data_IF_054531799022
#
_entry.id   IF_054531799022
#
_cell.length_a   1.000
_cell.length_b   1.000
_cell.length_c   1.000
_cell.angle_alpha   90.00
_cell.angle_beta   90.00
_cell.angle_gamma   90.00
#
_symmetry.space_group_name_H-M   'P 1'
#
loop_
_entity.id
_entity.type
_entity.pdbx_description
1 polymer ?
#
# COMPACT_ATOMS: atom_id res chain seq x y z
N UNK A 1 -9.62 14.32 17.85
CA UNK A 1 -9.21 12.91 17.47
C UNK A 1 -8.45 13.08 16.50
N UNK A 2 -7.11 11.90 16.17
CA UNK A 2 -6.58 12.12 15.17
C UNK A 2 -5.45 10.93 14.90
N UNK A 3 -5.47 10.78 13.36
CA UNK A 3 -4.59 9.35 12.97
C UNK A 3 -3.63 9.57 11.74
N UNK A 4 -2.72 9.42 11.49
CA UNK A 4 -1.89 10.03 10.41
C UNK A 4 -1.09 8.81 10.07
N UNK A 5 -0.65 8.17 9.07
CA UNK A 5 -0.22 6.89 8.70
C UNK A 5 0.89 7.62 7.50
N UNK A 6 2.09 7.58 7.26
CA UNK A 6 2.76 7.62 6.17
C UNK A 6 3.59 6.70 5.64
N UNK A 7 3.52 6.32 4.74
CA UNK A 7 4.41 5.13 4.07
C UNK A 7 5.05 4.95 2.83
N UNK A 8 6.13 4.58 2.78
CA UNK A 8 6.97 4.78 1.49
C UNK A 8 7.37 3.24 1.18
N UNK A 9 7.09 3.12 -0.17
CA UNK A 9 7.07 1.38 -0.79
C UNK A 9 6.89 1.40 -1.96
N UNK A 10 7.10 -0.55 -2.26
CA UNK A 10 6.55 -0.32 -3.87
C UNK A 10 5.47 -1.32 -4.56
N UNK A 11 4.65 -1.09 -4.92
CA UNK A 11 3.82 -1.34 -5.07
C UNK A 11 4.28 -3.23 -5.64
N UNK A 12 3.34 -4.05 -5.45
CA UNK A 12 3.29 -5.59 -5.30
C UNK A 12 2.81 -5.95 -6.57
N UNK A 13 1.97 -5.45 -7.24
CA UNK A 13 1.14 -5.77 -8.77
C UNK A 13 0.46 -4.66 -9.49
N UNK A 14 0.23 -4.36 -10.13
CA UNK A 14 -0.72 -3.09 -11.09
C UNK A 14 -1.94 -2.85 -10.26
N UNK A 15 -1.64 -1.58 -10.12
CA UNK A 15 -3.31 -0.92 -9.71
C UNK A 15 -3.89 -1.09 -10.53
N UNK A 16 -5.30 -1.27 -9.74
CA UNK A 16 -6.73 -1.74 -10.03
C UNK A 16 -7.46 -1.26 -10.11
N UNK A 17 -8.45 -0.21 -11.14
CA UNK A 17 -9.05 0.87 -10.93
C UNK A 17 -10.49 0.44 -11.44
N UNK A 18 -11.47 1.21 -10.45
CA UNK A 18 -13.14 0.93 -11.03
C UNK A 18 -13.23 2.65 -10.58
N UNK A 19 -14.67 2.25 -10.82
CA UNK A 19 -15.57 3.19 -10.76
C UNK A 19 -16.83 2.92 -9.69
N UNK A 20 -17.11 4.24 -9.17
CA UNK A 20 -18.31 3.57 -7.63
C UNK A 20 -19.38 4.44 -8.80
N UNK A 21 -20.51 3.64 -8.79
CA UNK A 21 -21.85 4.79 -9.14
C UNK A 21 -22.06 5.51 -9.38
N UNK A 22 -21.39 6.22 -8.65
CA UNK A 22 -21.72 8.04 -8.63
C UNK A 22 -20.25 8.62 -9.19
N UNK A 23 -19.95 7.64 -10.26
CA UNK A 23 -18.66 8.12 -11.21
C UNK A 23 -17.58 8.23 -10.71
N UNK A 24 -17.42 7.95 -9.26
CA UNK A 24 -16.13 8.64 -8.65
C UNK A 24 -14.78 7.54 -9.20
N UNK A 25 -13.80 7.75 -9.30
CA UNK A 25 -12.46 6.60 -9.49
C UNK A 25 -12.14 6.15 -8.30
N UNK A 26 -12.01 4.95 -8.29
CA UNK A 26 -11.20 3.99 -7.04
C UNK A 26 -10.12 3.37 -7.48
N UNK A 27 -8.79 3.56 -7.05
CA UNK A 27 -7.48 3.10 -7.24
C UNK A 27 -7.01 1.88 -6.34
N UNK A 28 -7.09 0.82 -6.54
CA UNK A 28 -6.86 0.11 -5.27
C UNK A 28 -5.35 -1.08 -5.33
N UNK A 29 -4.11 -0.96 -4.84
CA UNK A 29 -2.76 -1.30 -4.79
C UNK A 29 -2.43 -1.88 -3.82
N UNK A 30 -1.48 -3.01 -3.92
CA UNK A 30 -1.52 -3.67 -2.86
C UNK A 30 0.58 -2.91 -2.56
N UNK A 31 0.97 -2.66 -1.23
CA UNK A 31 2.23 -1.62 -1.13
C UNK A 31 3.03 -2.41 -0.28
N UNK A 32 4.35 -2.58 -0.65
CA UNK A 32 4.97 -3.16 0.33
C UNK A 32 5.90 -2.12 0.98
N UNK A 33 6.37 -2.36 2.08
CA UNK A 33 7.16 -1.46 2.89
C UNK A 33 8.46 -2.38 3.85
N UNK A 34 9.56 -2.11 3.31
CA UNK A 34 10.41 -2.62 3.80
C UNK A 34 11.68 -2.49 5.27
N UNK A 35 11.67 -3.07 6.00
CA UNK A 35 12.36 -2.78 6.82
C UNK A 35 14.01 -3.77 6.98
N UNK A 36 14.39 -3.06 7.26
CA UNK A 36 16.24 -4.02 7.06
C UNK A 36 16.83 -3.31 8.33
N UNK A 37 17.84 -4.63 9.02
CA UNK A 37 18.60 -4.25 10.50
C UNK A 37 19.44 -5.49 9.94
N UNK A 38 19.97 -5.44 10.85
CA UNK A 38 21.43 -6.68 11.42
C UNK A 38 21.25 -6.70 12.99
N UNK A 39 20.80 -8.14 12.74
CA UNK A 39 20.56 -8.86 13.77
C UNK A 39 22.18 -8.51 15.16
N UNK A 40 22.38 -8.14 16.60
CA UNK A 40 23.06 -7.43 17.35
C UNK A 40 24.48 -8.88 17.17
N UNK A 41 23.67 -9.81 17.65
CA UNK A 41 24.42 -10.81 18.00
C UNK A 41 25.47 -11.32 17.02
N UNK A 42 24.72 -11.45 16.02
CA UNK A 42 25.19 -12.66 14.64
C UNK A 42 25.46 -11.87 13.66
N UNK A 43 25.47 -10.42 13.29
CA UNK A 43 25.61 -9.04 12.69
C UNK A 43 24.68 -9.71 11.22
N UNK A 44 23.58 -10.24 10.94
CA UNK A 44 22.95 -11.11 9.76
C UNK A 44 22.10 -10.20 9.47
N UNK A 45 21.92 -9.75 8.02
CA UNK A 45 20.87 -8.96 7.95
C UNK A 45 19.96 -9.44 7.87
N UNK A 46 18.74 -8.95 8.72
CA UNK A 46 17.23 -8.81 8.97
C UNK A 46 16.32 -7.94 7.53
N UNK A 47 15.51 -8.88 7.47
CA UNK A 47 14.48 -8.13 6.38
C UNK A 47 12.98 -8.09 6.85
N UNK A 48 12.16 -7.55 6.84
CA UNK A 48 10.73 -7.55 7.52
C UNK A 48 9.96 -6.68 6.45
N UNK A 49 9.00 -6.89 5.91
CA UNK A 49 7.94 -6.09 4.84
C UNK A 49 6.89 -6.68 4.86
N UNK A 50 5.98 -5.46 5.17
CA UNK A 50 4.63 -5.45 5.90
C UNK A 50 4.03 -5.03 4.84
N UNK A 51 2.84 -5.54 4.55
CA UNK A 51 1.92 -5.40 3.20
C UNK A 51 0.69 -4.54 3.24
N UNK A 52 0.54 -3.26 2.90
CA UNK A 52 -0.76 -2.97 3.03
C UNK A 52 -1.51 -2.76 2.02
N UNK A 53 -2.86 -2.41 1.93
CA UNK A 53 -3.92 -2.55 1.03
C UNK A 53 -3.93 -1.07 0.94
N UNK A 54 -3.97 -0.62 -0.22
CA UNK A 54 -4.21 1.32 -0.47
C UNK A 54 -5.72 1.30 -1.16
N UNK A 55 -5.87 2.21 -0.84
CA UNK A 55 -7.37 2.72 -1.84
C UNK A 55 -7.04 4.66 -2.11
N UNK A 56 -7.30 4.64 -3.17
CA UNK A 56 -7.23 6.12 -3.55
C UNK A 56 -8.10 6.55 -4.19
N UNK A 57 -9.25 7.23 -4.32
CA UNK A 57 -10.17 7.86 -5.20
C UNK A 57 -9.85 9.34 -5.55
N UNK A 58 -11.00 9.26 -6.47
CA UNK A 58 -11.09 10.42 -7.29
C UNK A 58 -9.80 11.13 -8.13
N UNK A 59 -9.54 11.98 -8.48
CA UNK A 59 -8.06 12.39 -10.15
C UNK A 59 -7.19 11.64 -9.06
N UNK A 60 -6.77 11.67 -7.62
CA UNK A 60 -5.47 10.65 -7.65
C UNK A 60 -5.64 9.49 -8.09
N UNK A 61 -7.05 8.88 -8.05
CA UNK A 61 -6.92 7.57 -8.68
C UNK A 61 -6.41 7.42 -9.60
N UNK A 62 -6.98 8.10 -10.56
CA UNK A 62 -6.89 8.16 -11.94
C UNK A 62 -5.30 8.19 -11.86
N UNK A 63 -4.41 9.21 -11.52
CA UNK A 63 -3.15 9.07 -11.97
C UNK A 63 -2.57 8.52 -11.38
N UNK A 64 -3.03 7.29 -10.28
CA UNK A 64 -2.19 6.20 -9.68
C UNK A 64 -2.35 5.49 -11.21
N UNK A 65 -3.58 4.99 -11.61
CA UNK A 65 -4.04 3.87 -12.49
C UNK A 65 -3.21 4.34 -13.62
N UNK A 66 -2.52 5.87 -14.42
CA UNK A 66 -2.21 5.77 -15.47
C UNK A 66 -0.48 5.67 -15.23
N UNK A 67 -0.11 5.86 -13.99
CA UNK A 67 1.00 6.36 -13.78
C UNK A 67 1.97 4.80 -13.49
N UNK A 68 1.28 4.34 -12.11
CA UNK A 68 1.61 3.16 -11.40
C UNK A 68 1.79 2.00 -11.97
N UNK A 69 2.88 0.92 -12.10
CA UNK A 69 2.91 -0.03 -12.16
C UNK A 69 3.45 -0.96 -10.95
N UNK A 70 3.45 -2.05 -11.18
CA UNK A 70 3.90 -2.91 -10.20
C UNK A 70 6.02 -2.54 -10.07
N UNK A 71 6.04 -2.11 -8.86
CA UNK A 71 7.76 -1.83 -8.46
C UNK A 71 7.94 -0.73 -8.26
N UNK A 72 6.81 0.42 -8.90
CA UNK A 72 6.50 1.61 -8.57
C UNK A 72 6.80 1.64 -7.32
N UNK A 73 7.59 2.61 -6.90
CA UNK A 73 7.47 3.81 -5.76
C UNK A 73 7.06 4.96 -5.25
N UNK A 74 6.33 5.07 -4.12
CA UNK A 74 5.43 5.62 -3.87
C UNK A 74 4.92 6.44 -2.01
N UNK A 75 5.47 7.48 -1.87
CA UNK A 75 4.93 7.60 -0.30
C UNK A 75 3.59 7.81 -0.29
N UNK A 76 3.18 7.32 0.31
CA UNK A 76 1.50 7.22 0.71
C UNK A 76 1.19 7.94 2.20
N UNK A 77 0.16 8.86 2.31
CA UNK A 77 -0.20 9.26 3.39
C UNK A 77 -1.89 9.34 3.40
N UNK A 78 -1.91 8.87 4.76
CA UNK A 78 -3.17 8.36 4.70
C UNK A 78 -3.91 7.94 6.35
N UNK A 79 -4.93 7.26 6.58
CA UNK A 79 -5.06 6.79 8.02
C UNK A 79 -5.55 5.14 7.42
N UNK A 80 -5.04 4.37 8.92
CA UNK A 80 -6.06 3.11 8.70
C UNK A 80 -7.59 2.91 8.33
N UNK A 81 -7.76 2.52 7.78
CA UNK A 81 -9.33 1.84 7.78
C UNK A 81 -9.25 0.29 8.23
N UNK A 82 -10.04 0.49 9.38
CA UNK A 82 -10.89 -0.70 10.14
C UNK A 82 -12.05 -1.35 9.50
N UNK A 83 -11.81 -2.78 9.91
CA UNK A 83 -13.16 -2.92 9.62
C UNK A 83 -14.65 -2.94 11.14
N UNK A 84 -15.43 -2.31 10.05
CA UNK A 84 -16.68 -1.57 10.88
C UNK A 84 -17.35 -2.04 12.04
N UNK A 85 -16.74 -3.54 12.13
CA UNK A 85 -18.10 -4.38 12.82
C UNK A 85 -16.79 -4.48 13.59
N UNK A 86 -15.47 -4.16 13.82
CA UNK A 86 -14.57 -4.65 14.67
C UNK A 86 -13.65 -3.56 15.31
N UNK A 87 -13.57 -2.81 15.02
CA UNK A 87 -12.37 -1.82 14.78
C UNK A 87 -11.13 -2.11 14.98
N UNK A 88 -10.79 -3.61 14.19
CA UNK A 88 -9.78 -3.88 13.89
C UNK A 88 -8.76 -4.03 12.44
N UNK A 89 -8.13 -4.63 12.10
CA UNK A 89 -7.82 -4.97 10.73
C UNK A 89 -9.06 -6.23 9.72
N UNK A 90 -9.10 -5.57 8.86
CA UNK A 90 -9.88 -6.24 8.27
C UNK A 90 -9.46 -7.97 7.72
N UNK A 91 -10.58 -8.85 8.33
CA UNK A 91 -10.03 -10.04 8.41
C UNK A 91 -10.72 -11.32 7.01
N UNK A 92 -9.69 -12.25 6.37
CA UNK A 92 -10.30 -12.76 5.25
C UNK A 92 -10.21 -13.98 5.08
N UNK A 93 -10.50 -14.86 4.81
CA UNK A 93 -10.32 -16.34 4.75
C UNK A 93 -9.33 -16.85 3.54
N UNK A 94 -8.28 -17.37 3.66
CA UNK A 94 -7.10 -17.64 2.48
C UNK A 94 -7.86 -18.96 1.74
N UNK A 95 -7.55 -19.09 0.48
CA UNK A 95 -7.91 -20.54 -0.72
C UNK A 95 -7.75 -21.63 0.76
N UNK A 96 -6.59 -21.65 1.43
CA UNK A 96 -6.46 -23.16 2.25
C UNK A 96 -7.23 -23.26 3.73
N UNK A 97 -7.93 -21.95 3.77
CA UNK A 97 -9.21 -21.86 4.57
C UNK A 97 -8.66 -21.57 5.95
N UNK A 98 -7.72 -20.62 6.17
CA UNK A 98 -6.65 -20.17 7.19
C UNK A 98 -7.14 -18.75 7.23
N UNK A 99 -7.28 -18.03 8.37
CA UNK A 99 -7.55 -16.71 8.14
C UNK A 99 -6.29 -15.62 8.26
N UNK A 100 -6.77 -14.81 7.52
CA UNK A 100 -5.60 -13.67 7.23
C UNK A 100 -6.25 -12.31 7.60
N UNK A 101 -5.15 -11.39 7.85
CA UNK A 101 -5.75 -9.93 8.32
C UNK A 101 -4.65 -9.07 7.45
N UNK A 102 -5.66 -7.82 6.97
CA UNK A 102 -5.03 -6.61 6.02
C UNK A 102 -5.27 -5.77 6.81
N UNK A 103 -4.14 -5.13 6.52
CA UNK A 103 -3.72 -3.45 7.00
C UNK A 103 -4.33 -2.63 6.11
N UNK A 104 -5.17 -2.06 6.37
CA UNK A 104 -6.08 -1.15 5.20
C UNK A 104 -5.64 0.12 5.22
N UNK A 105 -5.50 1.14 4.38
CA UNK A 105 -5.25 2.52 3.97
C UNK A 105 -5.96 2.99 3.48
N UNK A 106 -6.78 4.30 3.88
CA UNK A 106 -7.38 5.35 2.59
C UNK A 106 -6.57 6.40 2.87
N UNK A 107 -6.20 6.49 1.41
CA UNK A 107 -4.98 7.85 1.18
C UNK A 107 -5.39 8.91 0.60
N UNK A 108 -5.09 9.55 2.06
CA UNK A 108 -5.20 11.19 1.59
C UNK A 108 -4.64 12.03 0.35
N UNK A 109 -3.29 11.16 0.49
CA UNK A 109 -2.45 11.68 -0.48
C UNK A 109 -1.71 10.28 -0.72
N UNK A 110 -1.05 10.74 -2.13
CA UNK A 110 -0.10 9.73 -3.23
C UNK A 110 1.04 10.37 -3.71
N UNK A 111 1.98 10.64 -3.28
CA UNK A 111 3.43 10.84 -4.40
C UNK A 111 4.22 10.15 -4.97
N UNK A 112 4.45 9.99 -6.04
CA UNK A 112 4.77 9.24 -6.60
C UNK A 112 6.47 9.48 -6.39
N UNK A 113 7.27 8.43 -6.42
CA UNK A 113 8.81 8.50 -5.57
C UNK A 113 9.62 7.71 -6.89
N UNK A 114 9.76 8.71 -8.40
CA UNK A 114 10.95 7.72 -8.78
C UNK A 114 12.04 7.69 -8.31
N UNK A 115 12.38 6.06 -8.66
CA UNK A 115 13.87 5.79 -8.87
C UNK A 115 14.85 6.56 -9.81
N UNK A 116 16.34 6.91 -9.01
CA UNK A 116 16.99 7.79 -10.09
C UNK A 116 16.96 6.54 -11.04
N UNK A 117 16.86 7.05 -12.70
CA UNK A 117 17.60 6.04 -14.03
C UNK A 117 18.54 5.97 -13.83
N UNK A 118 18.42 4.05 -13.81
CA UNK A 118 19.64 3.32 -13.99
C UNK A 118 20.51 3.95 -15.22
N UNK A 119 21.24 4.94 -15.19
CA UNK A 119 21.46 4.97 -16.22
C UNK A 119 22.01 4.43 -17.03
N UNK A 120 21.19 3.83 -17.23
CA UNK A 120 20.58 3.58 -17.87
C UNK A 120 21.94 3.61 -18.75
N UNK A 121 22.27 3.61 -18.25
CA UNK A 121 23.33 3.74 -18.51
C UNK A 121 23.31 3.97 -18.80
#
# INVERSE_FOLDING_TARGET
MYQQLTLVGRLGREPEMRFMPDGTAVTNFSLATERKWRAGETGELTTETTWFRVQVTGAQAEACHAYLQRGSKVLVSGRLTPDPASGGPRLYQRSDGTMGASYEVRADQVRFLNDKPQEET
#
